data_IF_195120922788
#
_entry.id   IF_195120922788
#
_cell.length_a   1.000
_cell.length_b   1.000
_cell.length_c   1.000
_cell.angle_alpha   90.00
_cell.angle_beta   90.00
_cell.angle_gamma   90.00
#
_symmetry.space_group_name_H-M   'P 1'
#
loop_
_entity.id
_entity.type
_entity.pdbx_description
1 polymer ?
#
# COMPACT_ATOMS: atom_id res chain seq x y z
N UNK A 1 -2.15 19.05 3.93
CA UNK A 1 -2.79 18.00 3.75
C UNK A 1 -2.12 16.95 2.35
N UNK A 2 -1.42 15.89 2.44
CA UNK A 2 -0.82 14.86 1.61
C UNK A 2 -1.97 14.34 0.45
N UNK A 3 -1.42 14.37 -0.28
CA UNK A 3 -2.23 12.75 -0.87
C UNK A 3 -1.44 11.45 -1.48
N UNK A 4 -2.40 10.63 -1.35
CA UNK A 4 -1.86 9.29 -2.13
C UNK A 4 -2.55 8.97 -3.42
N UNK A 5 -1.97 8.51 -4.31
CA UNK A 5 -2.04 7.92 -5.62
C UNK A 5 -1.85 6.37 -5.77
N UNK A 6 -3.01 5.70 -6.27
CA UNK A 6 -3.49 4.17 -6.82
C UNK A 6 -3.27 4.66 -8.54
N UNK A 7 -2.70 3.50 -8.93
CA UNK A 7 -3.19 3.19 -9.99
C UNK A 7 -4.24 2.81 -10.59
N UNK A 8 -4.70 3.90 -11.96
CA UNK A 8 -6.02 3.99 -12.20
C UNK A 8 -5.88 2.70 -13.15
N UNK A 9 -5.12 2.43 -14.04
CA UNK A 9 -5.25 1.37 -15.20
C UNK A 9 -4.73 0.18 -14.52
N UNK A 10 -5.18 -0.16 -13.30
CA UNK A 10 -5.24 -1.22 -12.51
C UNK A 10 -6.47 -1.42 -12.19
N UNK A 11 -7.05 -0.09 -12.02
CA UNK A 11 -8.55 0.12 -11.34
C UNK A 11 -8.26 0.13 -9.83
N UNK A 12 -6.97 0.26 -9.07
CA UNK A 12 -7.13 0.59 -7.62
C UNK A 12 -7.69 1.44 -6.88
N UNK A 13 -7.77 2.80 -8.11
CA UNK A 13 -8.28 4.26 -7.27
C UNK A 13 -10.14 3.98 -7.12
N UNK A 14 -10.67 2.84 -8.07
CA UNK A 14 -12.10 2.70 -7.71
C UNK A 14 -12.17 1.17 -6.80
N UNK A 15 -11.27 0.76 -6.71
CA UNK A 15 -11.09 -0.63 -5.67
C UNK A 15 -11.14 0.30 -4.18
N UNK A 16 -10.55 1.10 -3.96
CA UNK A 16 -10.08 1.95 -2.41
C UNK A 16 -11.44 2.54 -2.46
N UNK A 17 -12.15 3.71 -3.66
CA UNK A 17 -13.14 3.98 -3.37
C UNK A 17 -14.56 3.25 -3.08
N UNK A 18 -14.33 2.41 -3.20
CA UNK A 18 -15.74 0.84 -3.22
C UNK A 18 -15.37 0.20 -1.68
N UNK A 19 -14.55 0.69 -1.13
CA UNK A 19 -13.73 -0.10 -0.11
C UNK A 19 -12.95 -1.55 -0.32
N UNK A 20 -13.10 -1.62 -1.13
CA UNK A 20 -12.78 -3.80 -2.00
C UNK A 20 -11.65 -3.48 -1.48
N UNK A 21 -10.35 -2.41 -1.34
CA UNK A 21 -8.81 -1.53 -1.11
C UNK A 21 -8.79 -1.45 -0.12
N UNK A 22 -8.29 -2.29 1.53
CA UNK A 22 -7.94 -1.45 2.15
C UNK A 22 -6.26 -1.39 2.90
N UNK A 23 -5.63 -1.89 1.95
CA UNK A 23 -4.58 -1.67 2.23
C UNK A 23 -3.75 -1.50 1.13
N UNK A 24 -2.37 -0.98 1.40
CA UNK A 24 -1.37 -0.82 -0.07
C UNK A 24 0.20 -1.12 0.18
N UNK A 25 0.90 -1.50 -0.52
CA UNK A 25 2.11 -1.93 -0.28
C UNK A 25 3.07 -0.98 -0.90
N UNK A 26 3.94 -0.55 -0.63
CA UNK A 26 5.10 0.50 -1.26
C UNK A 26 6.37 -0.28 -1.12
N UNK A 27 7.31 -0.48 -2.26
CA UNK A 27 9.07 -0.51 -2.02
C UNK A 27 9.30 0.93 -1.69
N UNK A 28 9.97 0.99 -0.25
CA UNK A 28 9.87 2.44 0.30
C UNK A 28 11.68 2.10 0.03
N UNK A 29 12.59 3.46 0.13
CA UNK A 29 13.84 3.28 0.33
C UNK A 29 14.14 3.58 1.95
N UNK A 30 14.49 2.34 2.42
CA UNK A 30 14.79 2.38 3.75
C UNK A 30 16.35 2.71 4.10
N UNK A 31 17.11 3.31 4.99
CA UNK A 31 18.21 3.28 5.33
C UNK A 31 19.02 1.85 5.22
N UNK A 32 19.96 1.93 4.57
CA UNK A 32 20.64 0.39 4.66
C UNK A 32 20.61 -0.38 5.87
N UNK A 33 21.66 0.49 7.02
CA UNK A 33 21.67 0.07 7.83
C UNK A 33 20.66 -0.44 8.55
N UNK A 34 19.25 0.43 8.32
CA UNK A 34 18.03 -0.39 8.90
C UNK A 34 17.54 -1.79 8.19
N UNK A 35 18.03 -1.55 7.07
CA UNK A 35 17.54 -3.16 5.97
C UNK A 35 18.33 -4.22 6.90
N UNK A 36 19.92 -3.98 6.99
CA UNK A 36 20.92 -4.56 7.40
C UNK A 36 20.50 -5.55 8.84
N UNK A 37 19.51 -4.47 9.48
CA UNK A 37 19.32 -5.38 10.96
C UNK A 37 17.83 -5.78 10.41
N UNK A 38 17.19 -5.59 9.94
CA UNK A 38 15.87 -6.66 9.17
C UNK A 38 15.88 -7.71 8.50
N UNK A 39 17.31 -7.79 7.61
CA UNK A 39 18.21 -9.44 7.49
C UNK A 39 18.79 -9.84 8.46
N UNK A 40 19.48 -9.44 9.29
CA UNK A 40 19.68 -10.14 10.61
C UNK A 40 18.73 -10.77 11.34
N UNK A 41 17.72 -9.78 11.58
CA UNK A 41 16.45 -10.27 12.57
C UNK A 41 16.04 -11.09 12.24
N UNK A 42 15.70 -11.45 10.61
CA UNK A 42 15.37 -12.32 9.90
C UNK A 42 16.01 -14.13 10.01
N UNK A 43 17.30 -14.00 9.83
CA UNK A 43 18.24 -14.90 10.13
C UNK A 43 18.59 -15.55 11.20
N UNK A 44 18.16 -14.93 12.35
CA UNK A 44 17.94 -15.21 13.59
C UNK A 44 19.40 -14.89 14.39
N UNK A 45 20.28 -14.35 13.47
CA UNK A 45 21.80 -14.24 13.98
C UNK A 45 22.06 -13.26 14.88
N UNK A 46 21.23 -12.22 15.25
CA UNK A 46 21.49 -11.73 16.73
C UNK A 46 19.78 -11.97 17.45
N UNK A 47 20.40 -12.61 18.56
CA UNK A 47 19.41 -13.06 19.41
C UNK A 47 18.31 -11.64 20.31
N UNK A 48 17.25 -11.56 20.21
CA UNK A 48 16.43 -10.84 20.68
C UNK A 48 16.51 -9.09 19.47
N UNK A 49 16.31 -9.16 18.62
CA UNK A 49 16.21 -8.30 17.99
C UNK A 49 14.76 -8.21 17.76
N UNK A 50 14.64 -6.65 18.26
CA UNK A 50 13.00 -6.19 17.98
C UNK A 50 12.64 -5.45 16.99
N UNK A 51 11.82 -5.17 16.07
CA UNK A 51 11.10 -4.57 14.92
C UNK A 51 9.93 -3.40 15.76
N UNK A 52 10.02 -2.45 16.41
CA UNK A 52 8.86 -1.52 16.80
C UNK A 52 8.43 -0.56 15.98
N UNK A 53 7.03 -0.05 16.12
CA UNK A 53 6.65 1.14 15.61
C UNK A 53 6.19 1.77 16.55
N UNK A 54 6.65 3.01 16.96
CA UNK A 54 6.49 4.23 17.73
C UNK A 54 5.66 4.85 17.50
N UNK A 55 4.21 5.19 17.65
CA UNK A 55 3.23 5.93 17.34
C UNK A 55 3.37 6.88 17.56
N UNK A 56 4.30 7.44 18.46
CA UNK A 56 4.33 9.09 18.85
C UNK A 56 4.70 9.84 17.73
N UNK A 57 6.25 8.76 17.79
CA UNK A 57 6.77 9.15 16.65
C UNK A 57 7.46 9.34 15.02
N UNK A 58 6.24 8.26 15.17
CA UNK A 58 5.71 7.58 13.58
C UNK A 58 7.28 7.31 13.15
N UNK A 59 7.69 6.21 13.70
CA UNK A 59 8.90 5.82 13.36
C UNK A 59 9.48 4.07 13.63
N UNK A 60 9.77 3.73 12.74
CA UNK A 60 10.28 2.06 13.06
C UNK A 60 11.70 2.64 13.95
N UNK A 61 11.65 1.54 15.28
CA UNK A 61 13.41 1.27 15.75
C UNK A 61 13.16 -0.01 15.92
N UNK A 62 14.52 -0.58 15.53
CA UNK A 62 15.18 -1.81 15.67
C UNK A 62 16.35 -2.08 16.40
N UNK A 63 15.47 -2.33 17.64
CA UNK A 63 16.01 -2.71 19.15
C UNK A 63 16.71 -3.52 19.73
N UNK A 64 17.56 -3.88 20.27
CA UNK A 64 17.98 -5.18 20.87
C UNK A 64 17.54 -5.01 22.45
N UNK A 65 16.73 -6.35 22.60
CA UNK A 65 16.72 -6.14 24.00
C UNK A 65 17.21 -7.70 24.56
N UNK A 66 18.12 -7.32 25.55
CA UNK A 66 19.03 -7.84 26.24
C UNK A 66 18.60 -8.82 27.65
N UNK A 67 18.30 -9.83 27.91
CA UNK A 67 17.45 -10.32 28.88
C UNK A 67 17.78 -10.18 30.30
N UNK A 68 19.04 -9.80 30.21
CA UNK A 68 19.52 -9.39 31.70
C UNK A 68 20.19 -7.89 31.64
N UNK A 69 19.34 -6.91 30.61
CA UNK A 69 19.93 -5.71 31.01
C UNK A 69 18.68 -5.33 30.95
N UNK A 70 18.47 -3.98 31.82
CA UNK A 70 17.34 -2.65 31.22
C UNK A 70 17.23 -1.62 30.47
N UNK A 71 18.30 -1.79 29.71
CA UNK A 71 18.84 -0.89 28.62
C UNK A 71 18.55 -1.51 27.08
N UNK A 72 17.75 -0.80 26.26
CA UNK A 72 17.34 -1.15 25.09
C UNK A 72 18.48 -0.76 24.68
N UNK A 73 19.49 -1.61 23.30
CA UNK A 73 19.98 -0.29 22.57
C UNK A 73 19.39 -0.44 21.39
N UNK A 74 19.40 1.10 20.72
CA UNK A 74 18.56 1.17 19.46
C UNK A 74 19.90 1.64 18.34
N UNK A 75 19.05 0.36 17.40
CA UNK A 75 20.61 0.25 16.04
C UNK A 75 20.47 0.76 14.91
N UNK A 76 19.20 1.23 14.83
CA UNK A 76 18.45 1.71 13.47
C UNK A 76 16.95 2.34 13.39
N UNK A 77 16.83 3.50 12.68
CA UNK A 77 15.56 4.36 12.41
C UNK A 77 15.15 4.43 11.57
N UNK A 78 13.74 3.87 10.92
CA UNK A 78 13.49 4.61 9.43
C UNK A 78 11.81 4.76 10.07
N UNK A 79 12.01 5.90 9.22
CA UNK A 79 10.45 6.98 8.72
C UNK A 79 9.42 6.36 7.99
N UNK A 80 8.77 5.91 7.63
CA UNK A 80 7.83 5.09 6.99
C UNK A 80 7.26 6.59 5.84
N UNK A 81 6.64 6.95 5.31
CA UNK A 81 6.12 7.42 3.75
C UNK A 81 4.82 8.32 4.94
N UNK A 82 3.93 6.57 5.15
CA UNK A 82 2.43 7.33 5.41
C UNK A 82 2.27 7.25 7.22
N UNK A 83 2.26 7.99 8.00
CA UNK A 83 1.85 7.41 9.28
C UNK A 83 0.93 6.72 9.94
N UNK A 84 1.07 6.20 10.90
CA UNK A 84 -0.43 5.53 11.11
C UNK A 84 -1.27 6.84 11.96
N UNK A 85 -2.10 7.11 12.15
CA UNK A 85 -3.48 8.16 12.45
C UNK A 85 -3.68 9.02 11.23
N UNK A 86 -2.22 9.55 10.33
CA UNK A 86 -2.91 10.14 9.99
C UNK A 86 -3.25 10.28 8.71
N UNK A 87 -4.14 11.46 7.79
CA UNK A 87 -5.08 11.42 7.06
C UNK A 87 -4.42 11.89 5.17
N UNK A 88 -4.86 11.14 4.06
CA UNK A 88 -4.37 11.75 3.50
C UNK A 88 -5.43 11.37 2.23
N UNK A 89 -5.33 12.44 1.56
CA UNK A 89 -6.51 12.68 0.12
C UNK A 89 -6.66 11.79 -0.68
N UNK A 90 -7.16 11.42 -1.32
CA UNK A 90 -6.95 9.79 -2.60
C UNK A 90 -6.97 10.77 -3.67
N UNK A 91 -5.80 10.72 -4.70
CA UNK A 91 -6.07 11.55 -5.47
C UNK A 91 -6.54 11.08 -7.03
N UNK A 92 -7.46 11.70 -7.17
CA UNK A 92 -8.33 11.57 -8.88
C UNK A 92 -7.84 12.75 -9.61
N UNK A 93 -7.71 12.23 -10.82
CA UNK A 93 -7.98 13.20 -11.97
C UNK A 93 -9.10 14.17 -11.68
N UNK A 94 -9.38 15.34 -12.04
CA UNK A 94 -10.46 16.79 -11.63
C UNK A 94 -11.67 16.01 -12.85
N UNK A 95 -11.32 15.29 -13.99
CA UNK A 95 -12.30 15.18 -14.63
C UNK A 95 -13.31 13.97 -13.88
N UNK A 96 -12.91 13.18 -12.96
CA UNK A 96 -13.27 12.28 -12.61
C UNK A 96 -14.21 12.59 -11.45
N UNK A 97 -14.58 13.86 -10.93
CA UNK A 97 -14.74 14.29 -9.48
C UNK A 97 -16.53 14.81 -10.31
N UNK A 98 -17.26 14.74 -9.19
CA UNK A 98 -18.59 15.31 -9.58
C UNK A 98 -18.62 16.38 -9.45
N UNK A 99 -19.92 16.61 -10.65
CA UNK A 99 -19.97 17.61 -11.47
C UNK A 99 -20.43 18.68 -10.26
N UNK A 100 -21.29 19.29 -9.58
CA UNK A 100 -21.56 19.89 -8.56
C UNK A 100 -20.13 20.18 -7.93
N UNK A 101 -19.08 19.39 -7.72
CA UNK A 101 -18.11 19.62 -7.00
C UNK A 101 -17.28 20.13 -8.29
N UNK A 102 -16.90 20.16 -9.23
CA UNK A 102 -16.01 20.76 -10.59
C UNK A 102 -16.52 22.17 -10.22
N UNK A 103 -18.17 22.47 -10.41
CA UNK A 103 -18.53 23.74 -10.70
C UNK A 103 -18.51 24.72 -9.37
N UNK A 104 -18.51 23.76 -7.90
CA UNK A 104 -18.30 25.16 -6.99
C UNK A 104 -16.62 24.95 -6.79
N UNK A 105 -15.56 24.08 -7.35
CA UNK A 105 -14.29 24.57 -7.08
C UNK A 105 -14.02 25.53 -8.40
N UNK A 106 -15.02 25.78 -9.41
CA UNK A 106 -14.78 26.40 -10.67
C UNK A 106 -12.98 25.74 -11.68
N UNK A 107 -13.62 24.36 -11.56
CA UNK A 107 -12.26 23.40 -12.25
C UNK A 107 -12.26 23.79 -13.76
N UNK A 108 -11.56 23.83 -14.13
CA UNK A 108 -11.29 24.03 -16.14
C UNK A 108 -10.46 22.85 -16.41
N UNK A 109 -10.91 22.68 -17.90
CA UNK A 109 -10.56 21.46 -18.18
C UNK A 109 -9.08 21.53 -18.88
N UNK A 110 -8.65 22.92 -18.97
CA UNK A 110 -7.06 23.56 -18.83
C UNK A 110 -6.60 23.33 -17.64
N UNK A 111 -6.43 22.93 -16.94
CA UNK A 111 -6.48 23.17 -15.30
C UNK A 111 -5.55 21.72 -15.12
N UNK A 112 -4.13 21.65 -14.74
CA UNK A 112 -3.23 20.47 -14.92
C UNK A 112 -3.63 19.43 -14.00
N UNK A 113 -4.01 19.65 -13.33
CA UNK A 113 -5.11 18.64 -12.76
C UNK A 113 -6.30 17.68 -13.19
N UNK A 114 -6.66 18.31 -14.76
CA UNK A 114 -7.97 17.40 -15.57
C UNK A 114 -7.62 16.34 -15.62
N UNK A 115 -6.22 16.24 -16.69
CA UNK A 115 -6.32 14.56 -16.90
C UNK A 115 -5.52 13.74 -15.94
N UNK A 116 -4.45 14.70 -14.92
CA UNK A 116 -3.30 14.51 -14.42
C UNK A 116 -3.41 14.39 -13.00
N UNK A 117 -3.81 13.49 -11.98
CA UNK A 117 -3.49 13.40 -10.54
C UNK A 117 -2.37 13.44 -9.86
N UNK A 118 -1.11 13.84 -10.69
CA UNK A 118 -0.16 14.39 -9.44
C UNK A 118 -0.47 15.83 -9.49
N UNK A 119 -0.86 16.72 -10.31
CA UNK A 119 -1.37 18.31 -10.33
C UNK A 119 -2.40 18.61 -9.60
N UNK A 120 -3.25 17.01 -9.00
CA UNK A 120 -4.64 18.20 -8.13
C UNK A 120 -4.33 18.28 -6.95
N UNK A 121 -5.22 19.55 -6.42
CA UNK A 121 -4.79 19.82 -5.40
C UNK A 121 -5.81 18.90 -4.44
N UNK A 122 -5.22 18.52 -2.83
CA UNK A 122 -5.81 17.30 -1.89
C UNK A 122 -6.96 17.93 -1.04
N UNK A 123 -6.74 19.12 -0.91
CA UNK A 123 -7.54 19.67 -0.56
C UNK A 123 -9.25 20.08 -1.30
N UNK A 124 -9.09 19.35 -3.17
CA UNK A 124 -9.99 19.28 -3.25
C UNK A 124 -10.55 17.80 -3.95
N UNK A 125 -10.06 16.88 -3.20
CA UNK A 125 -10.46 15.57 -2.89
C UNK A 125 -11.58 15.38 -1.96
N UNK A 126 -12.66 14.74 -2.67
CA UNK A 126 -13.93 14.27 -1.41
C UNK A 126 -13.47 13.36 -1.10
N UNK A 127 -12.51 12.26 -1.31
CA UNK A 127 -12.02 11.19 -0.98
C UNK A 127 -10.56 11.13 0.21
N UNK A 128 -10.77 10.29 1.35
CA UNK A 128 -9.41 10.35 2.12
C UNK A 128 -9.38 9.02 2.72
N UNK A 129 -8.20 8.72 2.92
CA UNK A 129 -8.21 7.36 3.49
C UNK A 129 -7.19 8.21 4.94
N UNK A 130 -7.68 7.08 6.18
CA UNK A 130 -6.47 7.36 7.31
C UNK A 130 -5.87 6.14 7.58
N UNK A 131 -5.01 6.06 8.00
CA UNK A 131 -3.65 5.15 8.20
C UNK A 131 -4.42 4.55 9.51
N UNK A 132 -4.77 3.05 9.69
CA UNK A 132 -4.66 2.29 10.69
C UNK A 132 -3.39 1.83 11.46
N UNK A 133 -2.93 1.04 10.43
CA UNK A 133 -1.73 0.38 11.04
C UNK A 133 -0.65 0.58 9.99
N UNK A 134 0.78 0.42 9.88
CA UNK A 134 2.37 0.17 9.20
C UNK A 134 2.90 -0.51 9.83
N UNK A 135 2.84 -1.92 8.79
CA UNK A 135 3.52 -2.51 8.71
C UNK A 135 4.83 -2.99 7.79
N UNK A 136 6.45 -3.49 8.54
CA UNK A 136 7.32 -4.27 7.59
C UNK A 136 7.21 -5.32 7.25
N UNK A 137 7.07 -6.02 5.82
CA UNK A 137 7.13 -7.17 5.65
C UNK A 137 8.32 -7.54 4.21
N UNK A 138 8.97 -8.94 4.56
CA UNK A 138 9.53 -9.63 3.21
C UNK A 138 8.31 -9.59 2.30
N UNK A 139 8.80 -9.34 0.92
CA UNK A 139 7.45 -9.71 0.03
C UNK A 139 7.07 -10.84 -0.14
N UNK A 140 7.74 -11.56 0.30
CA UNK A 140 7.03 -13.41 -0.12
C UNK A 140 6.61 -13.81 1.24
N UNK A 141 6.95 -13.39 2.43
CA UNK A 141 5.86 -13.30 4.06
C UNK A 141 4.38 -12.39 3.08
N UNK A 142 4.55 -11.59 3.06
CA UNK A 142 3.81 -10.52 2.45
C UNK A 142 2.45 -11.72 1.63
N UNK A 143 3.40 -11.95 0.32
CA UNK A 143 2.21 -12.95 -0.61
C UNK A 143 1.79 -14.27 -0.01
N UNK A 144 2.51 -14.75 1.01
CA UNK A 144 2.18 -16.06 1.09
C UNK A 144 0.91 -16.14 2.37
N UNK A 145 0.43 -14.41 2.51
CA UNK A 145 -0.64 -14.54 3.41
C UNK A 145 -1.77 -13.90 2.42
N UNK A 146 -3.03 -15.12 2.65
CA UNK A 146 -4.46 -14.57 1.97
C UNK A 146 -5.19 -13.50 2.22
N UNK A 147 -5.03 -13.23 3.58
CA UNK A 147 -5.83 -12.23 4.01
C UNK A 147 -5.28 -11.23 3.64
N UNK A 148 -3.62 -10.77 3.50
CA UNK A 148 -2.96 -9.75 3.44
C UNK A 148 -3.04 -9.34 2.10
N UNK A 149 -3.32 -10.79 1.17
CA UNK A 149 -3.64 -10.44 -0.18
C UNK A 149 -4.76 -9.70 -1.04
N UNK A 150 -6.03 -10.62 -0.03
CA UNK A 150 -7.19 -9.48 -0.63
C UNK A 150 -7.28 -8.41 0.35
N UNK A 151 -6.81 -8.15 1.15
CA UNK A 151 -7.24 -6.31 1.68
C UNK A 151 -6.35 -5.25 0.37
N UNK A 152 -5.35 -6.50 -0.26
CA UNK A 152 -4.35 -5.36 -0.91
C UNK A 152 -5.51 -5.40 -2.47
N UNK A 153 -6.28 -6.05 -2.45
CA UNK A 153 -7.15 -5.86 -3.70
C UNK A 153 -7.25 -7.14 -4.75
N UNK A 154 -6.74 -8.29 -4.30
CA UNK A 154 -7.04 -9.45 -4.68
C UNK A 154 -8.30 -10.20 -4.12
N UNK A 155 -9.13 -10.70 -4.97
CA UNK A 155 -10.40 -10.82 -5.21
C UNK A 155 -10.20 -12.15 -5.65
N UNK A 156 -11.36 -12.96 -4.87
CA UNK A 156 -12.09 -14.68 -5.03
C UNK A 156 -12.45 -14.55 -6.52
N UNK A 157 -12.26 -15.19 -7.42
CA UNK A 157 -13.17 -15.62 -8.46
C UNK A 157 -14.40 -16.07 -8.47
N UNK A 158 -15.20 -15.72 -8.63
CA UNK A 158 -16.80 -16.37 -8.80
C UNK A 158 -16.91 -17.74 -9.54
N UNK A 159 -17.98 -18.83 -9.15
CA UNK A 159 -17.90 -20.57 -8.95
C UNK A 159 -18.82 -20.01 -9.94
N UNK A 160 -19.24 -21.01 -11.15
CA UNK A 160 -17.79 -21.84 -12.05
C UNK A 160 -17.05 -21.68 -13.26
N UNK A 161 -15.78 -21.36 -12.71
CA UNK A 161 -14.56 -21.56 -13.25
C UNK A 161 -14.11 -22.37 -14.17
N UNK A 162 -13.60 -22.85 -15.20
CA UNK A 162 -12.75 -23.75 -15.75
C UNK A 162 -11.05 -23.84 -15.04
N UNK A 163 -10.70 -25.00 -15.11
CA UNK A 163 -9.44 -24.89 -14.49
C UNK A 163 -8.84 -24.24 -13.51
N UNK A 164 -9.24 -24.63 -12.34
CA UNK A 164 -9.31 -23.78 -10.95
C UNK A 164 -8.70 -22.63 -10.60
N UNK A 165 -8.95 -21.77 -11.44
CA UNK A 165 -8.48 -20.75 -11.48
C UNK A 165 -9.53 -19.32 -10.61
N UNK A 166 -8.92 -19.22 -8.91
CA UNK A 166 -9.47 -19.10 -8.13
C UNK A 166 -9.51 -17.47 -7.69
N UNK A 167 -8.77 -17.24 -8.26
CA UNK A 167 -8.41 -15.53 -7.76
C UNK A 167 -8.21 -14.23 -9.13
N UNK A 168 -8.38 -13.38 -8.74
CA UNK A 168 -7.78 -12.29 -9.49
C UNK A 168 -7.15 -10.78 -8.85
N UNK A 169 -7.16 -10.43 -9.41
CA UNK A 169 -7.14 -8.83 -8.37
C UNK A 169 -8.17 -8.03 -9.29
N UNK A 170 -8.50 -6.84 -9.14
CA UNK A 170 -9.65 -5.86 -8.92
C UNK A 170 -8.97 -5.00 -10.21
N UNK A 171 -9.50 -5.44 -11.45
CA UNK A 171 -9.45 -4.81 -12.62
C UNK A 171 -11.01 -4.55 -13.33
N UNK A 172 -11.22 -3.31 -13.47
CA UNK A 172 -12.72 -2.90 -14.25
C UNK A 172 -12.23 -2.72 -15.31
N UNK A 173 -11.27 -3.45 -15.84
CA UNK A 173 -10.71 -3.51 -17.47
C UNK A 173 -11.44 -4.66 -18.11
N UNK A 174 -11.47 -4.65 -19.36
CA UNK A 174 -12.64 -5.87 -20.01
C UNK A 174 -11.81 -7.37 -20.31
N UNK A 175 -10.44 -7.02 -19.66
CA UNK A 175 -9.61 -8.47 -20.26
C UNK A 175 -8.85 -8.92 -18.24
N UNK A 176 -9.91 -9.08 -17.27
CA UNK A 176 -9.47 -10.13 -16.27
C UNK A 176 -8.76 -11.20 -16.20
N UNK A 177 -7.32 -10.71 -15.67
CA UNK A 177 -6.78 -12.16 -15.48
C UNK A 177 -7.23 -13.26 -14.17
N UNK A 178 -7.15 -14.47 -14.36
CA UNK A 178 -7.10 -15.13 -13.42
C UNK A 178 -6.19 -15.64 -12.97
N UNK A 179 -5.86 -16.29 -11.49
CA UNK A 179 -4.65 -16.98 -11.26
C UNK A 179 -5.32 -18.40 -9.96
N UNK A 180 -4.65 -19.60 -10.15
CA UNK A 180 -4.45 -20.59 -9.34
C UNK A 180 -4.72 -19.86 -8.46
N UNK A 181 -3.77 -18.96 -7.92
CA UNK A 181 -3.47 -18.95 -5.90
C UNK A 181 -3.56 -16.90 -5.67
N UNK A 182 -3.48 -16.70 -4.96
CA UNK A 182 -3.76 -15.26 -4.28
C UNK A 182 -2.35 -14.89 -4.41
N UNK A 183 -1.00 -15.64 -4.14
CA UNK A 183 0.39 -15.34 -4.62
C UNK A 183 0.47 -14.70 -5.74
N UNK A 184 -0.22 -15.86 -7.00
CA UNK A 184 0.24 -15.22 -8.52
C UNK A 184 -1.02 -14.10 -8.63
N UNK A 185 -2.04 -13.99 -8.23
CA UNK A 185 -2.54 -12.32 -8.63
C UNK A 185 -1.53 -11.34 -7.84
N UNK A 186 -1.02 -11.56 -6.98
CA UNK A 186 -0.91 -10.21 -6.15
C UNK A 186 0.97 -10.29 -6.64
N UNK A 187 1.77 -11.08 -7.21
CA UNK A 187 3.00 -11.02 -8.41
C UNK A 187 2.29 -10.44 -9.61
N UNK A 188 1.35 -10.93 -9.75
CA UNK A 188 0.91 -10.35 -11.21
C UNK A 188 0.41 -8.71 -11.04
N UNK A 189 -0.48 -8.66 -10.46
CA UNK A 189 -0.52 -6.93 -9.80
C UNK A 189 0.89 -6.23 -9.02
N UNK A 190 1.95 -6.56 -8.36
CA UNK A 190 2.91 -5.92 -8.62
C UNK A 190 3.66 -5.94 -9.86
N UNK A 191 4.12 -6.34 -10.89
CA UNK A 191 4.41 -6.47 -12.05
C UNK A 191 3.36 -5.53 -13.26
N UNK A 192 2.13 -5.33 -12.86
CA UNK A 192 1.49 -4.72 -13.66
C UNK A 192 1.43 -3.07 -13.05
N UNK A 193 2.01 -2.69 -11.52
CA UNK A 193 1.79 -1.58 -10.95
C UNK A 193 3.33 -0.85 -11.08
N UNK A 194 4.30 -1.75 -10.59
CA UNK A 194 5.47 -1.87 -10.83
C UNK A 194 7.05 -1.53 -11.77
N UNK A 195 6.09 -2.52 -12.62
CA UNK A 195 6.53 -2.75 -14.08
C UNK A 195 7.00 -4.23 -13.87
N UNK A 196 6.80 -4.90 -15.50
CA UNK A 196 7.79 -6.42 -15.69
C UNK A 196 8.52 -6.88 -14.71
N UNK A 197 8.84 -7.41 -14.40
CA UNK A 197 9.33 -8.80 -14.01
C UNK A 197 10.17 -7.77 -12.20
N UNK A 198 9.13 -6.99 -12.13
CA UNK A 198 8.71 -6.74 -10.36
C UNK A 198 9.12 -7.80 -9.57
N UNK A 199 7.78 -8.44 -9.92
CA UNK A 199 7.93 -9.92 -8.64
C UNK A 199 8.91 -11.05 -8.54
N UNK A 200 10.21 -10.88 -9.70
CA UNK A 200 11.58 -11.91 -9.99
C UNK A 200 12.47 -11.22 -8.99
N UNK A 201 12.49 -9.71 -9.44
CA UNK A 201 13.63 -8.86 -9.22
C UNK A 201 13.32 -8.47 -7.97
N UNK A 202 12.06 -8.31 -7.12
CA UNK A 202 12.11 -7.78 -5.69
C UNK A 202 11.80 -9.08 -4.81
N UNK A 203 11.26 -9.92 -4.96
CA UNK A 203 11.19 -10.87 -4.16
C UNK A 203 11.46 -10.90 -2.40
N UNK A 204 12.81 -11.07 -2.20
CA UNK A 204 13.15 -11.15 -0.94
C UNK A 204 13.32 -9.44 -0.24
N UNK A 205 12.80 -8.97 -1.15
CA UNK A 205 12.62 -7.21 -0.82
C UNK A 205 11.82 -6.85 0.07
N UNK A 206 12.24 -5.73 1.06
CA UNK A 206 11.09 -5.35 2.51
C UNK A 206 10.00 -4.14 1.77
N UNK A 207 9.15 -4.48 1.99
CA UNK A 207 7.69 -3.70 1.66
C UNK A 207 7.56 -3.00 2.58
N UNK A 208 6.71 -1.98 2.89
CA UNK A 208 6.57 -1.45 3.80
C UNK A 208 4.67 -1.38 3.79
N UNK A 209 3.51 -1.44 4.12
CA UNK A 209 2.46 -2.36 4.43
C UNK A 209 1.38 -1.12 4.76
N UNK A 210 0.57 -0.63 4.63
CA UNK A 210 -0.38 0.34 5.35
C UNK A 210 -1.61 -0.26 4.90
N UNK A 211 -2.24 -0.40 5.75
CA UNK A 211 -3.81 -0.71 6.60
C UNK A 211 -4.77 0.89 6.72
N UNK A 212 -5.35 0.70 6.23
CA UNK A 212 -6.47 2.13 5.71
C UNK A 212 -7.83 1.86 6.12
N UNK A 213 -8.53 3.08 6.72
CA UNK A 213 -10.06 3.24 6.13
C UNK A 213 -10.17 4.17 4.85
N UNK A 214 -11.08 4.41 4.70
CA UNK A 214 -12.21 4.98 3.58
C UNK A 214 -12.64 5.87 3.96
N UNK A 215 -12.56 7.19 4.13
CA UNK A 215 -13.71 8.62 4.64
C UNK A 215 -14.14 8.74 3.35
N UNK A 216 -15.33 9.31 3.18
CA UNK A 216 -15.82 10.56 1.93
C UNK A 216 -15.93 11.66 3.20
N UNK A 217 -15.09 12.59 2.51
CA UNK A 217 -15.07 14.27 3.29
C UNK A 217 -16.50 14.78 2.62
N UNK A 218 -17.45 14.78 3.19
CA UNK A 218 -18.65 15.91 2.86
C UNK A 218 -18.35 17.44 2.35
N UNK A 219 -18.05 17.55 1.26
CA UNK A 219 -17.51 19.08 1.16
C UNK A 219 -18.72 20.09 0.85
#
# INVERSE_FOLDING_TARGET
MLKIMFNDACGLTNAVLKGNKIRTTRFEKMPDRYRHYLNVKQQGAIPYLINTYDEDTGLFTIKQCHPFKEQMEKFALFSPRYKKGETYAVAQPYKQLPENLKKMLNLKETDAGWNNKMFVKPAYMPWRIRILDVEIFPLYVYAGSEQLCLEEGIIKAPQPFPDNMRYSHISEVENVKYYHSYSNAIAGLFNEVCGRDTWKNHYNQWIVSYKFNVEQNIV
#
